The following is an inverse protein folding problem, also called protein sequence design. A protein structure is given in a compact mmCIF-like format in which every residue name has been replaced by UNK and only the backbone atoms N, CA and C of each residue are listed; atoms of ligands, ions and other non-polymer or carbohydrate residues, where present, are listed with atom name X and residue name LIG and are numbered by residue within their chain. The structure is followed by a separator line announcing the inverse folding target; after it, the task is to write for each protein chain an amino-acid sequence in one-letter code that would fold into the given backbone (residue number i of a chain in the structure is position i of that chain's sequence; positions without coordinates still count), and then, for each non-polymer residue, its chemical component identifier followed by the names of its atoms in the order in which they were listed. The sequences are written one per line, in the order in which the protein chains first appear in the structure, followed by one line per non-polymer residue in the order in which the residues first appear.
data_IF_513873530542
#
_entry.id   IF_513873530542
#
_cell.length_a   1.000
_cell.length_b   1.000
_cell.length_c   1.000
_cell.angle_alpha   90.00
_cell.angle_beta   90.00
_cell.angle_gamma   90.00
#
_symmetry.space_group_name_H-M   'P 1'
#
loop_
_entity.id
_entity.type
_entity.pdbx_description
1 polymer ?
#
# COMPACT_ATOMS: atom_id res chain seq x y z
N UNK A 1 13.31 19.36 4.24
CA UNK A 1 11.94 19.61 3.69
C UNK A 1 11.90 20.63 2.87
N UNK A 2 11.47 20.68 1.56
CA UNK A 2 11.75 21.95 0.59
C UNK A 2 9.76 22.66 0.60
N UNK A 3 10.23 23.83 0.40
CA UNK A 3 8.56 24.42 0.28
C UNK A 3 7.47 23.80 -0.25
N UNK A 4 7.86 22.99 -1.68
CA UNK A 4 7.48 22.28 -2.00
C UNK A 4 6.54 20.85 -1.92
N UNK A 5 7.42 20.25 -1.47
CA UNK A 5 6.48 19.31 -0.76
C UNK A 5 5.84 19.36 0.74
N UNK A 6 5.95 20.70 1.37
CA UNK A 6 4.96 21.17 2.19
C UNK A 6 3.22 22.05 1.40
N UNK A 7 3.51 21.94 -0.05
CA UNK A 7 2.93 22.53 -0.29
C UNK A 7 1.42 21.50 -0.94
N UNK A 8 2.37 20.05 -1.01
CA UNK A 8 1.90 18.81 -1.97
C UNK A 8 0.57 18.08 -0.78
N UNK A 9 1.08 18.37 0.54
CA UNK A 9 0.65 17.94 1.80
C UNK A 9 -0.42 18.48 2.36
N UNK A 10 -0.68 20.30 1.66
CA UNK A 10 -2.03 21.15 1.86
C UNK A 10 -2.99 21.36 1.09
N UNK A 11 -2.69 20.73 -0.24
CA UNK A 11 -3.47 20.82 -1.49
C UNK A 11 -4.69 20.28 -1.51
N UNK A 12 -5.70 20.55 -1.69
CA UNK A 12 -6.71 19.76 -2.50
C UNK A 12 -6.46 19.17 -3.58
N UNK A 13 -6.46 17.54 -3.28
CA UNK A 13 -6.10 16.50 -4.50
C UNK A 13 -7.71 17.20 -5.57
N UNK A 14 -7.66 17.56 -6.61
CA UNK A 14 -8.18 16.88 -7.54
C UNK A 14 -8.46 15.66 -8.16
N UNK A 15 -9.48 14.80 -8.22
CA UNK A 15 -10.16 13.83 -8.93
C UNK A 15 -11.23 14.39 -10.29
N UNK A 16 -10.57 13.17 -11.57
CA UNK A 16 -11.42 13.04 -12.30
C UNK A 16 -12.22 11.64 -12.84
N UNK A 17 -12.88 11.97 -13.72
CA UNK A 17 -14.02 10.08 -14.06
C UNK A 17 -12.65 9.71 -14.53
N UNK A 18 -12.89 8.03 -14.72
CA UNK A 18 -12.47 6.82 -15.27
C UNK A 18 -12.42 7.74 -16.72
N UNK A 19 -13.25 8.25 -17.22
CA UNK A 19 -13.16 8.38 -18.88
C UNK A 19 -12.03 9.82 -18.94
N UNK A 20 -11.67 10.26 -18.15
CA UNK A 20 -10.96 11.36 -18.36
C UNK A 20 -9.49 10.69 -17.85
N UNK A 21 -9.87 10.21 -16.76
CA UNK A 21 -7.69 9.25 -16.84
C UNK A 21 -7.36 8.29 -17.57
N UNK A 22 -8.65 7.93 -18.37
CA UNK A 22 -8.13 6.73 -19.84
C UNK A 22 -7.36 7.50 -20.58
N UNK A 23 -7.28 8.83 -20.76
CA UNK A 23 -6.62 9.65 -22.11
C UNK A 23 -5.10 9.63 -21.47
N UNK A 24 -4.98 9.35 -20.49
CA UNK A 24 -3.21 9.69 -19.92
C UNK A 24 -3.06 8.29 -19.06
N UNK A 25 -3.85 7.01 -18.33
CA UNK A 25 -3.43 5.84 -18.20
C UNK A 25 -3.41 4.54 -18.79
N UNK A 26 -2.06 4.55 -19.38
CA UNK A 26 -2.62 3.16 -20.57
C UNK A 26 -2.97 1.80 -19.63
N UNK A 27 -3.44 1.13 -20.61
CA UNK A 27 -4.24 0.19 -19.95
C UNK A 27 -3.63 -1.16 -19.03
N UNK A 28 -2.19 -1.29 -19.49
CA UNK A 28 -1.24 -2.20 -18.73
C UNK A 28 -0.71 -1.16 -17.39
N UNK A 29 -0.74 -0.18 -17.27
CA UNK A 29 -0.64 0.70 -15.51
C UNK A 29 -1.69 0.26 -14.54
N UNK A 30 -0.20 -0.25 -13.48
CA UNK A 30 -0.70 -0.41 -12.26
C UNK A 30 -1.72 0.70 -11.91
N UNK A 31 -2.30 0.67 -10.28
CA UNK A 31 -3.18 1.73 -9.93
C UNK A 31 -3.84 1.13 -8.10
N UNK A 32 -3.16 2.19 -7.29
CA UNK A 32 -4.17 1.41 -6.21
C UNK A 32 -5.67 1.89 -5.95
N UNK A 33 -6.34 0.60 -5.64
CA UNK A 33 -8.01 0.92 -5.77
C UNK A 33 -8.23 1.04 -4.07
N UNK A 34 -8.75 1.93 -3.65
CA UNK A 34 -9.56 1.52 -2.44
C UNK A 34 -11.03 2.22 -3.08
N UNK A 35 -11.78 0.67 -2.41
CA UNK A 35 -13.27 0.99 -2.14
C UNK A 35 -13.20 1.08 -0.36
N UNK A 36 -13.83 2.34 -0.19
CA UNK A 36 -14.22 2.48 1.09
C UNK A 36 -15.59 3.68 1.76
N UNK A 37 -16.55 2.48 1.94
CA UNK A 37 -17.77 2.93 2.32
C UNK A 37 -18.64 3.37 1.26
N UNK A 38 -18.42 2.82 -0.06
CA UNK A 38 -18.91 2.63 -1.32
C UNK A 38 -18.27 3.85 -2.19
N UNK A 39 -17.79 4.64 -1.81
CA UNK A 39 -17.04 5.58 -2.32
C UNK A 39 -15.94 4.93 -2.73
N UNK A 40 -15.30 4.71 -4.40
CA UNK A 40 -14.04 4.15 -5.28
C UNK A 40 -13.22 4.78 -5.41
N UNK A 41 -11.84 5.22 -4.73
CA UNK A 41 -10.88 6.24 -5.20
C UNK A 41 -9.84 5.30 -5.97
N UNK A 42 -9.46 6.18 -7.35
CA UNK A 42 -7.95 5.24 -7.61
C UNK A 42 -6.86 6.12 -7.66
N UNK A 43 -5.47 5.52 -7.44
CA UNK A 43 -4.33 6.56 -7.52
C UNK A 43 -3.22 5.80 -8.05
N UNK A 44 -3.02 6.31 -9.56
CA UNK A 44 -2.30 5.88 -10.31
C UNK A 44 -0.58 5.75 -10.04
N UNK A 45 0.01 4.89 -9.76
CA UNK A 45 1.07 4.75 -9.64
C UNK A 45 2.34 5.73 -10.06
N UNK A 46 1.94 5.73 -11.35
CA UNK A 46 2.55 7.11 -12.34
C UNK A 46 2.53 8.20 -11.65
N UNK A 47 1.58 8.78 -10.33
CA UNK A 47 1.76 9.89 -9.77
C UNK A 47 2.44 9.51 -8.52
N UNK A 48 1.96 8.45 -8.07
CA UNK A 48 2.54 8.05 -6.26
C UNK A 48 4.34 7.58 -6.42
N UNK A 49 4.53 7.25 -7.59
CA UNK A 49 6.28 7.05 -7.69
C UNK A 49 6.91 8.48 -7.67
N UNK A 50 6.30 9.65 -7.61
CA UNK A 50 6.60 10.47 -7.42
C UNK A 50 6.27 11.22 -6.37
N UNK A 51 5.31 10.89 -5.47
CA UNK A 51 5.26 11.94 -4.37
C UNK A 51 4.84 11.16 -3.33
N UNK A 52 4.59 9.26 -3.36
CA UNK A 52 4.46 8.23 -2.49
C UNK A 52 3.75 8.40 -1.46
N UNK A 53 3.37 10.01 -1.00
CA UNK A 53 1.62 9.44 0.27
C UNK A 53 0.83 10.69 -0.52
N UNK A 54 -0.42 10.53 -0.35
CA UNK A 54 -1.56 11.26 -0.60
C UNK A 54 -2.36 11.26 0.63
N UNK A 55 -2.77 12.11 1.01
CA UNK A 55 -3.48 12.80 2.20
C UNK A 55 -4.94 12.70 1.80
N UNK A 56 -5.80 11.84 1.91
CA UNK A 56 -7.43 12.44 1.39
C UNK A 56 -8.31 12.17 2.51
N UNK A 57 -9.77 12.41 2.06
CA UNK A 57 -10.95 12.68 3.00
C UNK A 57 -11.76 11.50 2.23
N UNK A 58 -12.50 10.26 2.27
CA UNK A 58 -13.43 9.59 1.86
C UNK A 58 -14.56 9.38 2.45
N UNK A 59 -15.55 9.29 1.94
CA UNK A 59 -16.89 9.12 2.85
C UNK A 59 -16.38 9.82 4.21
N UNK A 60 -15.92 11.13 4.32
CA UNK A 60 -15.78 12.17 5.70
C UNK A 60 -15.25 11.15 6.57
N UNK A 61 -14.10 10.23 5.74
CA UNK A 61 -12.57 9.90 6.73
C UNK A 61 -11.58 10.39 6.46
N UNK A 62 -9.87 10.42 7.37
CA UNK A 62 -9.17 11.05 6.79
C UNK A 62 -7.95 10.05 6.57
N UNK A 63 -8.38 9.22 5.38
CA UNK A 63 -6.97 8.38 4.88
C UNK A 63 -5.61 8.97 4.21
N UNK A 64 -5.26 7.84 4.38
CA UNK A 64 -3.87 8.10 3.95
C UNK A 64 -3.88 6.63 3.17
N UNK A 65 -3.18 7.51 1.99
CA UNK A 65 -2.95 6.37 0.77
C UNK A 65 -1.25 6.56 0.62
N UNK A 66 -0.51 5.15 0.76
CA UNK A 66 0.95 5.30 0.65
C UNK A 66 1.63 4.60 -0.48
N UNK A 67 2.37 4.83 -0.90
CA UNK A 67 3.43 4.01 -1.78
C UNK A 67 4.93 3.81 -1.68
N UNK A 68 5.64 2.90 -1.65
CA UNK A 68 7.02 2.30 -1.62
C UNK A 68 7.52 2.29 -2.95
N UNK A 69 7.70 2.40 -3.87
CA UNK A 69 8.38 2.03 -5.64
C UNK A 69 9.21 0.49 -4.87
N UNK A 70 10.10 0.71 -4.35
CA UNK A 70 11.68 0.09 -3.61
C UNK A 70 10.80 -1.13 -3.11
N UNK A 71 9.94 -0.79 -2.54
CA UNK A 71 9.17 -2.52 -1.97
C UNK A 71 7.91 -2.79 -2.75
N UNK A 72 7.49 -1.98 -3.75
CA UNK A 72 6.48 -2.43 -4.03
C UNK A 72 4.84 -2.45 -4.04
N UNK A 73 5.20 -1.76 -2.49
CA UNK A 73 4.07 -1.65 -0.91
C UNK A 73 3.34 -0.37 -1.40
N UNK A 74 1.81 -0.88 -1.49
CA UNK A 74 1.11 -0.25 -1.79
C UNK A 74 -0.43 0.36 -0.59
N UNK A 75 -0.22 0.98 0.19
CA UNK A 75 -0.92 0.73 1.61
C UNK A 75 -1.87 1.21 1.92
N UNK A 76 -2.90 1.92 2.68
CA UNK A 76 -3.85 2.65 3.47
C UNK A 76 -3.86 2.78 4.75
N UNK A 77 -4.01 3.77 5.35
CA UNK A 77 -4.33 3.81 7.19
C UNK A 77 -5.36 4.91 6.92
N UNK A 78 -6.28 4.62 8.28
CA UNK A 78 -6.82 5.60 8.89
C UNK A 78 -5.53 7.16 9.58
N UNK A 79 -5.79 8.24 8.73
CA UNK A 79 -4.74 9.27 9.60
C UNK A 79 -5.37 9.87 10.84
N UNK A 80 -5.55 8.71 11.74
CA UNK A 80 -5.85 8.98 13.30
C UNK A 80 -4.87 8.59 14.49
N UNK A 81 -4.06 9.62 15.21
CA UNK A 81 -3.17 9.22 16.32
C UNK A 81 -3.94 9.68 17.14
N UNK A 82 -3.43 9.00 18.51
CA UNK A 82 -3.80 9.45 20.22
C UNK A 82 -2.61 10.45 20.24
N UNK A 83 -3.20 11.24 20.99
CA UNK A 83 -2.27 12.13 21.25
C UNK A 83 -2.39 12.56 22.66
N UNK A 84 -1.92 12.37 24.09
CA UNK A 84 -2.89 12.80 25.12
C UNK A 84 -3.86 12.23 25.77
N UNK A 85 -4.24 10.74 25.21
CA UNK A 85 -5.33 10.18 25.11
C UNK A 85 -6.73 10.42 24.19
N UNK A 86 -6.19 11.40 23.65
CA UNK A 86 -7.32 11.83 22.57
C UNK A 86 -6.78 11.92 21.08
N UNK A 87 -7.80 10.97 20.43
CA UNK A 87 -7.60 10.96 18.70
C UNK A 87 -7.70 11.71 18.05
N UNK A 88 -6.82 12.73 17.33
CA UNK A 88 -7.03 13.35 16.11
C UNK A 88 -6.45 13.30 14.99
N UNK A 89 -7.09 13.65 13.77
CA UNK A 89 -7.00 13.90 12.60
C UNK A 89 -5.26 14.74 12.35
N UNK A 90 -4.12 13.92 11.58
CA UNK A 90 -3.17 14.60 11.27
C UNK A 90 -2.68 14.04 9.43
N UNK A 91 -1.47 15.00 9.11
CA UNK A 91 -1.49 14.67 7.81
C UNK A 91 -0.05 14.02 7.69
N UNK A 92 0.48 12.82 6.67
CA UNK A 92 1.68 12.68 6.84
C UNK A 92 2.47 13.00 5.58
N UNK A 93 3.48 13.29 5.60
CA UNK A 93 4.29 13.66 4.40
C UNK A 93 5.81 12.35 4.84
N UNK A 94 6.44 12.72 3.34
CA UNK A 94 7.62 11.67 3.51
C UNK A 94 8.74 12.00 3.84
N UNK A 95 9.17 11.50 5.18
CA UNK A 95 10.34 12.32 5.91
C UNK A 95 12.24 12.25 4.74
N UNK A 96 12.28 11.73 3.60
CA UNK A 96 13.33 11.36 2.82
C UNK A 96 14.23 10.18 3.51
N UNK A 97 13.86 9.84 4.44
CA UNK A 97 14.55 8.26 5.09
C UNK A 97 13.59 7.09 4.97
N UNK A 98 14.72 6.04 4.58
CA UNK A 98 14.43 4.77 4.49
C UNK A 98 15.03 3.84 5.50
N UNK A 99 14.22 2.56 5.88
CA UNK A 99 14.01 1.63 7.31
C UNK A 99 14.19 0.56 6.30
N UNK A 100 15.24 -0.64 6.40
CA UNK A 100 14.58 -1.38 5.35
C UNK A 100 14.15 -1.50 4.08
N UNK A 101 14.96 -0.35 3.49
CA UNK A 101 14.74 -0.18 1.74
C UNK A 101 13.30 0.49 1.79
N UNK A 102 12.38 0.51 2.99
CA UNK A 102 10.54 1.13 3.27
C UNK A 102 11.04 2.72 3.49
N UNK A 103 9.76 3.38 2.98
CA UNK A 103 9.33 4.67 3.04
C UNK A 103 9.53 4.51 4.89
N UNK A 104 9.91 6.05 5.22
CA UNK A 104 10.00 6.31 6.19
C UNK A 104 9.11 7.69 6.54
N UNK A 105 7.54 7.57 6.92
CA UNK A 105 7.33 8.58 7.02
C UNK A 105 7.04 9.45 7.93
N UNK A 106 6.66 10.84 8.22
CA UNK A 106 6.19 11.29 9.88
C UNK A 106 4.94 12.31 9.17
N UNK A 107 4.09 12.75 10.51
CA UNK A 107 3.25 13.00 10.62
C UNK A 107 3.30 14.78 11.55
N UNK A 108 2.50 15.38 10.63
CA UNK A 108 3.22 16.99 10.67
C UNK A 108 2.11 17.51 12.08
N UNK A 109 1.68 17.16 12.95
CA UNK A 109 1.14 17.40 14.55
C UNK A 109 1.97 16.94 15.84
N UNK A 110 2.93 16.47 15.51
CA UNK A 110 4.02 15.56 16.50
C UNK A 110 5.40 15.55 15.90
N UNK A 111 5.59 15.48 14.56
CA UNK A 111 6.70 15.36 14.00
C UNK A 111 7.08 13.97 13.94
N UNK A 112 5.90 13.18 14.76
CA UNK A 112 6.94 11.67 14.96
C UNK A 112 7.00 10.77 13.32
N UNK A 113 7.80 10.29 13.35
CA UNK A 113 8.35 8.91 12.82
C UNK A 113 7.35 7.90 12.57
N UNK A 114 7.21 7.21 11.43
CA UNK A 114 6.25 6.26 11.13
C UNK A 114 6.95 5.16 9.96
N UNK A 115 6.92 4.11 10.32
CA UNK A 115 7.31 2.92 8.90
C UNK A 115 6.10 2.94 8.66
N UNK A 116 6.05 2.87 6.72
CA UNK A 116 4.92 2.45 5.72
C UNK A 116 4.73 1.24 5.89
N UNK A 117 5.30 0.36 6.12
CA UNK A 117 4.64 -1.38 6.27
C UNK A 117 4.11 -1.64 7.93
N UNK A 118 4.63 -1.01 8.49
CA UNK A 118 3.52 -1.93 9.84
C UNK A 118 3.11 -0.68 10.56
N UNK A 119 3.12 0.30 9.54
CA UNK A 119 2.09 1.73 10.24
C UNK A 119 2.69 1.92 11.39
N UNK A 120 3.74 1.69 12.08
CA UNK A 120 4.44 2.04 13.33
C UNK A 120 4.82 3.07 13.43
N UNK A 121 4.70 3.28 14.91
CA UNK A 121 5.39 4.77 14.94
C UNK A 121 6.81 4.21 16.06
N UNK A 122 8.59 5.24 14.72
CA UNK A 122 9.50 3.90 14.80
C UNK A 122 10.41 5.73 16.09
N UNK A 123 10.22 6.81 15.89
CA UNK A 123 11.11 7.99 16.19
C UNK A 123 10.16 9.24 16.87
N UNK A 124 9.79 9.66 18.19
CA UNK A 124 9.08 10.81 18.40
C UNK A 124 8.40 10.19 19.33
N UNK A 125 7.39 11.01 20.17
CA UNK A 125 6.62 10.94 20.95
C UNK A 125 5.46 9.95 21.06
N UNK A 126 4.99 9.44 19.72
CA UNK A 126 4.54 8.44 19.29
C UNK A 126 5.03 7.13 19.61
N UNK A 127 5.82 7.15 19.76
CA UNK A 127 7.01 5.88 19.63
C UNK A 127 6.14 4.47 20.20
N UNK A 128 5.68 3.60 19.42
CA UNK A 128 5.02 2.44 19.80
C UNK A 128 3.57 2.28 19.66
N UNK A 129 3.02 3.19 18.84
CA UNK A 129 1.64 3.33 18.40
C UNK A 129 1.83 3.03 16.86
N UNK A 130 0.68 1.86 16.78
CA UNK A 130 0.50 1.38 15.66
C UNK A 130 -1.12 2.23 14.93
N UNK A 131 -1.16 2.58 13.09
CA UNK A 131 -2.02 2.82 12.64
C UNK A 131 -3.00 2.33 12.08
N UNK A 132 -3.85 2.40 12.51
CA UNK A 132 -5.11 1.48 11.78
C UNK A 132 -5.40 1.02 10.36
N UNK A 133 -4.98 -0.26 10.13
CA UNK A 133 -5.18 -0.48 8.13
C UNK A 133 -6.30 -0.53 7.78
N UNK A 134 -6.28 -0.02 6.88
CA UNK A 134 -7.06 -0.35 5.61
C UNK A 134 -6.52 -1.37 4.65
N UNK A 135 -7.87 -2.35 3.93
CA UNK A 135 -7.51 -2.81 2.30
C UNK A 135 -7.51 -1.86 1.43
N UNK A 136 -6.71 -2.11 0.31
CA UNK A 136 -6.23 -1.07 -0.62
C UNK A 136 -6.00 -2.38 -2.21
N UNK A 137 -6.04 -2.57 -2.62
CA UNK A 137 -5.55 -3.27 -4.07
C UNK A 137 -4.81 -2.67 -4.82
N UNK A 138 -3.53 -3.13 -5.47
CA UNK A 138 -2.88 -3.28 -6.57
C UNK A 138 -3.18 -3.78 -7.80
N UNK A 139 -3.83 -2.96 -8.49
CA UNK A 139 -4.83 -3.95 -9.97
C UNK A 139 -3.82 -2.56 -11.26
N UNK A 140 -4.56 -4.04 -12.26
CA UNK A 140 -4.23 -3.30 -13.69
C UNK A 140 -5.46 -2.31 -14.03
N UNK A 141 -4.97 -1.07 -14.55
CA UNK A 141 -5.81 -0.20 -14.52
C UNK A 141 -7.20 -0.45 -16.08
N UNK A 142 -6.85 -0.95 -17.03
CA UNK A 142 -7.99 -1.87 -17.79
C UNK A 142 -9.10 -3.03 -17.12
N UNK A 143 -8.41 -3.62 -15.87
CA UNK A 143 -9.26 -4.61 -15.30
C UNK A 143 -10.06 -3.86 -14.66
N UNK A 144 -9.93 -3.06 -13.84
CA UNK A 144 -10.81 -2.30 -13.22
C UNK A 144 -11.69 -1.18 -13.32
N UNK A 145 -11.45 -0.45 -15.01
CA UNK A 145 -12.04 0.33 -15.53
C UNK A 145 -13.32 -0.22 -16.44
N UNK A 146 -13.13 -1.64 -16.40
CA UNK A 146 -14.48 -2.33 -16.64
C UNK A 146 -15.73 -2.53 -16.12
N UNK A 147 -15.04 -2.39 -14.82
CA UNK A 147 -16.05 -3.25 -14.03
C UNK A 147 -16.64 -1.87 -12.41
N UNK A 148 -15.95 -0.72 -12.49
CA UNK A 148 -15.94 0.44 -11.78
C UNK A 148 -16.01 1.85 -12.38
N UNK A 149 -16.99 1.89 -13.58
CA UNK A 149 -17.53 3.22 -14.01
C UNK A 149 -17.73 4.09 -13.39
N UNK A 150 -17.64 4.33 -11.86
CA UNK A 150 -18.22 5.44 -11.05
C UNK A 150 -16.83 6.05 -10.40
N UNK A 151 -15.18 4.95 -10.05
CA UNK A 151 -14.54 5.68 -9.41
C UNK A 151 -13.79 7.09 -10.05
N UNK A 152 -13.20 7.75 -8.72
CA UNK A 152 -12.84 8.27 -8.99
C UNK A 152 -11.42 8.93 -9.11
N UNK A 153 -10.83 9.04 -10.03
CA UNK A 153 -9.29 8.83 -10.49
C UNK A 153 -8.28 10.14 -9.58
N UNK A 154 -7.38 10.29 -9.13
CA UNK A 154 -6.48 11.27 -8.86
C UNK A 154 -6.04 11.77 -10.06
N UNK A 155 -6.17 13.08 -9.78
CA UNK A 155 -5.56 13.82 -11.27
C UNK A 155 -3.63 13.96 -11.39
N UNK A 156 -3.44 14.19 -12.45
CA UNK A 156 -2.40 14.86 -12.66
C UNK A 156 -1.85 16.06 -12.31
N UNK A 157 -3.40 17.29 -12.18
CA UNK A 157 -3.09 18.31 -11.85
C UNK A 157 -2.89 18.49 -10.23
N UNK A 158 -1.69 18.07 -9.55
CA UNK A 158 -1.34 17.81 -8.76
C UNK A 158 -0.29 19.12 -7.86
N UNK A 159 -0.41 20.19 -9.04
CA UNK A 159 0.22 21.55 -8.77
C UNK A 159 1.99 21.45 -8.69
N UNK A 160 2.44 20.15 -9.67
CA UNK A 160 3.96 20.02 -9.40
C UNK A 160 3.91 19.94 -10.58
N UNK A 161 5.39 20.10 -11.67
CA UNK A 161 6.07 19.92 -12.69
C UNK A 161 6.82 18.38 -12.48
N UNK A 162 6.21 17.26 -13.07
CA UNK A 162 6.76 15.80 -13.09
C UNK A 162 6.87 15.39 -14.13
N UNK A 163 7.30 14.31 -15.06
CA UNK A 163 7.18 13.85 -15.56
C UNK A 163 6.49 12.49 -15.56
N UNK A 164 4.99 12.25 -15.40
CA UNK A 164 4.00 11.34 -14.90
C UNK A 164 4.52 10.32 -16.34
N UNK A 165 3.62 8.90 -15.85
CA UNK A 165 4.15 8.29 -16.96
C UNK A 165 5.37 7.99 -17.32
N UNK A 166 6.50 8.34 -16.89
CA UNK A 166 8.07 8.32 -16.89
C UNK A 166 8.47 7.62 -15.25
N UNK A 167 8.54 6.06 -15.59
CA UNK A 167 8.74 5.24 -14.15
C UNK A 167 10.18 5.75 -13.82
N UNK A 168 10.70 6.11 -12.69
CA UNK A 168 12.43 6.51 -12.66
C UNK A 168 13.10 5.36 -12.23
N UNK A 169 12.37 4.48 -11.52
CA UNK A 169 12.70 2.89 -11.31
C UNK A 169 12.93 1.96 -12.21
N UNK A 170 11.97 1.85 -13.44
CA UNK A 170 12.35 1.05 -14.65
C UNK A 170 13.09 -0.34 -14.36
N UNK A 171 13.86 -0.78 -14.98
CA UNK A 171 14.92 -2.28 -14.95
C UNK A 171 14.89 -2.79 -13.30
N UNK A 172 15.05 -1.56 -12.28
CA UNK A 172 14.89 -2.23 -10.91
C UNK A 172 14.07 -3.08 -10.63
N UNK A 173 12.81 -3.36 -10.80
CA UNK A 173 11.85 -4.38 -10.40
C UNK A 173 12.24 -5.68 -11.30
N UNK A 174 12.97 -5.88 -11.78
CA UNK A 174 13.19 -7.00 -12.58
C UNK A 174 14.32 -7.29 -12.14
N UNK A 175 15.64 -7.22 -11.10
CA UNK A 175 16.37 -7.85 -11.04
C UNK A 175 16.41 -7.75 -9.52
N UNK A 176 17.22 -8.69 -9.12
CA UNK A 176 17.72 -8.88 -7.47
C UNK A 176 18.24 -7.79 -6.80
N UNK A 177 19.21 -7.04 -7.43
CA UNK A 177 19.97 -5.88 -6.60
C UNK A 177 18.68 -4.88 -5.71
N UNK A 178 19.17 -4.56 -4.18
CA UNK A 178 18.50 -3.80 -3.72
C UNK A 178 19.29 -2.61 -3.47
N UNK A 179 18.28 -1.32 -4.13
CA UNK A 179 19.24 0.26 -4.02
C UNK A 179 19.49 0.45 -2.63
N UNK A 180 19.04 -0.05 -1.38
CA UNK A 180 19.08 0.22 -0.12
C UNK A 180 19.10 -1.43 0.30
N UNK A 181 20.02 -1.80 1.48
CA UNK A 181 20.29 -3.00 2.35
C UNK A 181 18.85 -2.83 3.61
N UNK A 182 18.73 -4.49 3.69
CA UNK A 182 17.41 -5.01 4.31
C UNK A 182 18.50 -5.54 5.64
N UNK A 183 17.56 -5.45 6.78
CA UNK A 183 18.38 -6.73 8.20
C UNK A 183 17.95 -7.82 8.21
N UNK A 184 16.64 -7.96 7.41
CA UNK A 184 16.81 -9.70 7.54
C UNK A 184 16.17 -10.10 6.23
N UNK A 185 16.90 -10.96 5.34
CA UNK A 185 16.52 -11.78 4.27
C UNK A 185 16.47 -13.12 4.20
N UNK A 186 15.52 -13.29 3.04
CA UNK A 186 14.83 -14.62 2.86
C UNK A 186 15.06 -14.66 1.46
N UNK A 187 16.04 -16.47 0.90
CA UNK A 187 16.04 -16.46 -0.40
C UNK A 187 15.52 -17.95 -1.03
N UNK A 188 14.20 -17.90 -0.39
CA UNK A 188 13.16 -19.33 -0.86
C UNK A 188 12.85 -19.03 -2.08
N UNK A 189 12.78 -17.68 -2.15
CA UNK A 189 12.24 -16.66 -3.84
C UNK A 189 12.88 -15.64 -4.19
N UNK A 190 12.30 -15.38 -5.22
CA UNK A 190 13.13 -14.09 -5.91
C UNK A 190 12.96 -12.65 -5.31
N UNK A 191 13.82 -12.04 -3.93
CA UNK A 191 13.26 -11.08 -3.94
C UNK A 191 12.62 -9.98 -3.66
N UNK A 192 11.90 -9.82 -5.02
CA UNK A 192 10.92 -9.24 -5.89
C UNK A 192 9.89 -9.77 -6.50
N UNK A 193 9.52 -10.76 -5.87
CA UNK A 193 8.57 -11.78 -6.48
C UNK A 193 7.04 -10.68 -5.33
N UNK A 194 6.34 -11.11 -6.36
CA UNK A 194 5.13 -9.89 -5.36
C UNK A 194 4.26 -10.91 -4.44
N UNK A 195 4.44 -10.48 -3.60
CA UNK A 195 3.36 -11.57 -2.50
C UNK A 195 2.00 -10.87 -1.84
N UNK A 196 1.23 -11.35 -1.34
CA UNK A 196 0.26 -10.85 -0.05
C UNK A 196 0.57 -11.38 1.24
N UNK A 197 1.11 -10.94 2.25
CA UNK A 197 1.25 -10.50 3.46
C UNK A 197 -0.15 -10.85 4.28
N UNK A 198 -0.06 -11.31 5.27
CA UNK A 198 -1.22 -10.91 6.43
C UNK A 198 -0.16 -11.54 7.85
N UNK A 199 -1.23 -11.25 8.86
CA UNK A 199 -0.91 -11.47 10.06
C UNK A 199 -2.32 -12.00 10.47
N UNK A 200 -2.26 -13.62 11.39
CA UNK A 200 -3.21 -13.93 12.10
C UNK A 200 -2.71 -14.51 13.62
N UNK A 201 -3.21 -13.75 14.67
CA UNK A 201 -2.41 -13.73 15.60
C UNK A 201 -1.12 -14.20 15.91
N UNK A 202 -0.18 -13.19 15.68
CA UNK A 202 0.73 -12.80 15.67
C UNK A 202 1.74 -13.82 14.89
N UNK A 203 1.33 -14.73 13.72
CA UNK A 203 1.54 -15.56 13.10
C UNK A 203 1.39 -14.73 11.36
N UNK A 204 2.63 -14.61 11.00
CA UNK A 204 3.02 -14.18 9.52
C UNK A 204 3.11 -14.83 8.55
N UNK A 205 1.80 -15.12 7.47
CA UNK A 205 2.22 -15.73 6.25
C UNK A 205 1.80 -14.76 5.18
N UNK A 206 2.92 -15.53 3.85
CA UNK A 206 2.89 -15.10 2.61
C UNK A 206 2.34 -15.79 1.50
N UNK A 207 1.39 -15.19 0.62
CA UNK A 207 1.03 -15.65 -0.91
C UNK A 207 1.67 -15.13 -2.16
N UNK A 208 2.06 -15.66 -2.82
CA UNK A 208 2.81 -15.32 -4.09
C UNK A 208 1.56 -14.96 -5.06
N UNK A 209 1.28 -13.51 -5.78
CA UNK A 209 1.05 -13.34 -6.74
C UNK A 209 0.38 -14.56 -7.78
N UNK A 210 1.37 -15.22 -8.32
CA UNK A 210 1.42 -16.44 -9.10
C UNK A 210 0.30 -17.20 -8.72
N UNK A 211 0.55 -17.70 -7.11
CA UNK A 211 -0.32 -19.06 -6.78
C UNK A 211 -1.80 -18.39 -6.97
N UNK A 212 -1.90 -16.90 -6.84
CA UNK A 212 -3.63 -16.54 -6.46
C UNK A 212 -4.13 -16.37 -7.74
N UNK A 213 -3.38 -15.90 -9.43
CA UNK A 213 -3.41 -15.74 -10.25
C UNK A 213 -3.86 -17.54 -10.80
N UNK A 214 -3.19 -18.30 -10.46
CA UNK A 214 -3.24 -19.67 -10.65
C UNK A 214 -4.97 -20.53 -10.26
N UNK A 215 -4.35 -20.05 -8.82
CA UNK A 215 -5.76 -21.08 -8.00
C UNK A 215 -6.88 -20.08 -8.19
N UNK A 216 -7.04 -18.94 -8.39
CA UNK A 216 -7.87 -17.92 -7.72
C UNK A 216 -8.47 -18.09 -6.32
N UNK A 217 -8.54 -19.02 -5.62
CA UNK A 217 -9.14 -19.38 -4.45
C UNK A 217 -8.43 -20.37 -3.70
N UNK A 218 -7.54 -19.64 -2.51
CA UNK A 218 -7.35 -20.71 -1.56
C UNK A 218 -7.56 -20.81 -0.49
N UNK A 219 -7.54 -22.05 0.24
CA UNK A 219 -8.09 -22.37 1.83
C UNK A 219 -6.95 -22.98 2.30
N UNK A 220 -6.75 -22.09 3.63
CA UNK A 220 -5.57 -22.42 4.33
C UNK A 220 -6.01 -22.33 5.85
N UNK A 221 -4.55 -22.76 6.65
CA UNK A 221 -4.85 -22.54 8.28
C UNK A 221 -4.16 -22.02 8.55
N UNK A 222 -3.94 -20.65 9.88
CA UNK A 222 -2.91 -19.60 9.54
C UNK A 222 -3.11 -19.40 11.43
N UNK A 223 -2.54 -19.63 12.63
CA UNK A 223 -2.10 -19.29 13.98
C UNK A 223 -3.10 -20.40 14.69
N UNK A 224 -4.00 -20.86 13.89
CA UNK A 224 -5.56 -21.96 14.35
C UNK A 224 -6.45 -21.59 13.59
N UNK A 225 -6.47 -20.39 12.76
CA UNK A 225 -8.05 -19.89 11.93
C UNK A 225 -7.87 -20.07 10.57
N UNK A 226 -8.93 -20.71 10.35
CA UNK A 226 -9.24 -21.05 8.48
C UNK A 226 -9.16 -19.80 8.01
N UNK A 227 -8.57 -19.70 6.72
CA UNK A 227 -8.49 -18.58 6.18
C UNK A 227 -9.07 -18.68 4.39
N UNK A 228 -9.80 -17.87 4.11
CA UNK A 228 -9.66 -18.18 2.83
C UNK A 228 -9.32 -17.10 1.79
N UNK A 229 -8.49 -17.06 1.21
CA UNK A 229 -7.57 -16.11 -0.10
C UNK A 229 -8.60 -16.14 -1.47
N UNK A 230 -9.42 -15.23 -2.07
CA UNK A 230 -10.00 -15.05 -3.32
C UNK A 230 -9.64 -13.86 -4.17
N UNK A 231 -9.12 -14.08 -5.30
CA UNK A 231 -8.52 -13.01 -6.38
C UNK A 231 -9.71 -13.17 -7.48
N UNK A 232 -10.20 -12.32 -7.43
CA UNK A 232 -11.48 -11.74 -9.18
C UNK A 232 -10.89 -11.17 -9.99
N UNK A 233 -11.45 -11.09 -10.83
CA UNK A 233 -11.17 -11.19 -12.33
C UNK A 233 -10.78 -9.61 -12.64
N UNK A 234 -11.26 -8.28 -11.80
CA UNK A 234 -10.57 -7.37 -11.75
C UNK A 234 -8.97 -6.98 -10.92
N UNK A 235 -8.38 -8.24 -10.70
CA UNK A 235 -7.31 -8.32 -9.64
C UNK A 235 -7.10 -8.10 -8.25
N UNK A 236 -8.61 -7.56 -7.95
CA UNK A 236 -8.69 -7.40 -5.91
C UNK A 236 -8.37 -9.06 -5.21
N UNK A 237 -7.60 -8.83 -4.32
CA UNK A 237 -7.35 -9.67 -3.47
C UNK A 237 -7.96 -9.61 -2.19
N UNK A 238 -8.65 -10.54 -1.90
CA UNK A 238 -9.83 -10.42 -0.53
C UNK A 238 -9.16 -11.76 0.64
N UNK A 239 -8.79 -11.85 1.49
CA UNK A 239 -8.50 -12.36 2.24
C UNK A 239 -9.73 -12.48 3.54
N UNK A 240 -9.93 -13.48 3.72
CA UNK A 240 -11.14 -13.66 4.83
C UNK A 240 -10.96 -14.76 6.19
N UNK A 241 -11.68 -14.32 7.24
CA UNK A 241 -11.78 -15.34 8.33
C UNK A 241 -12.75 -16.00 7.80
N UNK A 242 -12.69 -17.56 8.13
CA UNK A 242 -13.87 -18.39 7.44
C UNK A 242 -14.51 -18.58 8.54
N UNK A 243 -14.75 -18.34 10.20
CA UNK A 243 -14.91 -18.49 10.93
C UNK A 243 -15.51 -17.47 11.56
N UNK A 244 -15.25 -16.04 11.11
CA UNK A 244 -16.49 -14.81 11.48
C UNK A 244 -16.47 -14.24 10.16
N UNK A 245 -16.23 -14.41 8.88
CA UNK A 245 -16.56 -13.74 7.96
C UNK A 245 -16.33 -12.22 7.68
N UNK A 246 -15.30 -12.29 8.93
CA UNK A 246 -14.49 -10.66 8.63
C UNK A 246 -13.41 -10.65 7.51
N UNK A 247 -12.87 -9.40 7.33
CA UNK A 247 -11.92 -9.32 5.70
C UNK A 247 -11.06 -9.45 7.46
N UNK A 248 -9.80 -9.62 6.44
CA UNK A 248 -8.06 -9.92 7.32
C UNK A 248 -7.53 -9.04 6.25
N UNK A 249 -7.07 -7.44 7.10
CA UNK A 249 -6.14 -6.98 5.59
C UNK A 249 -5.37 -7.62 5.23
N UNK A 250 -4.57 -7.09 3.82
CA UNK A 250 -3.61 -7.59 3.48
C UNK A 250 -2.55 -6.66 3.02
N UNK A 251 -1.26 -6.60 3.46
CA UNK A 251 -0.56 -6.05 2.58
C UNK A 251 0.09 -6.82 1.39
N UNK A 252 0.98 -6.13 -0.24
CA UNK A 252 0.92 -6.47 -1.08
C UNK A 252 2.11 -5.86 -1.49
N UNK A 253 3.47 -6.85 -1.34
CA UNK A 253 4.65 -6.37 -1.29
C UNK A 253 5.74 -7.16 -2.13
N UNK A 254 6.80 -6.54 -2.84
CA UNK A 254 7.97 -7.25 -2.73
C UNK A 254 8.42 -8.39 -1.95
N UNK A 255 8.55 -9.87 -1.64
CA UNK A 255 9.02 -10.58 -0.73
C UNK A 255 10.22 -9.78 0.23
N UNK A 256 10.79 -9.39 -0.29
CA UNK A 256 12.34 -8.81 0.34
C UNK A 256 11.97 -7.84 1.43
N UNK A 257 10.73 -6.71 0.91
CA UNK A 257 10.47 -6.12 1.81
C UNK A 257 9.84 -6.29 2.74
N UNK A 258 8.47 -7.01 2.71
CA UNK A 258 7.73 -7.96 3.83
C UNK A 258 8.66 -8.55 4.52
N UNK A 259 9.22 -9.49 4.35
CA UNK A 259 9.99 -10.34 5.06
C UNK A 259 10.72 -9.71 6.02
N UNK A 260 11.64 -8.58 5.16
CA UNK A 260 12.29 -7.40 6.45
C UNK A 260 12.03 -6.89 7.79
N UNK A 261 10.20 -6.81 7.55
CA UNK A 261 9.60 -6.42 8.86
C UNK A 261 8.98 -7.32 9.31
N UNK A 262 8.96 -8.48 8.85
CA UNK A 262 7.96 -10.00 9.32
C UNK A 262 9.25 -11.34 9.32
N UNK A 263 10.04 -11.32 9.87
CA UNK A 263 10.81 -12.37 9.92
C UNK A 263 10.54 -13.40 10.49
N UNK A 264 10.40 -14.37 10.07
CA UNK A 264 9.95 -16.02 10.59
C UNK A 264 8.88 -15.99 9.36
N UNK A 265 7.97 -15.22 8.80
CA UNK A 265 7.01 -15.71 7.83
C UNK A 265 7.23 -16.58 6.69
N UNK A 266 6.20 -17.64 7.27
CA UNK A 266 5.43 -18.84 6.33
C UNK A 266 5.22 -18.20 4.97
N UNK A 267 5.62 -19.33 4.14
CA UNK A 267 5.46 -18.96 2.52
C UNK A 267 4.33 -20.02 2.49
N UNK A 268 3.76 -19.74 1.81
CA UNK A 268 2.47 -20.70 1.01
C UNK A 268 3.15 -21.90 0.13
N UNK A 269 3.02 -22.65 0.34
CA UNK A 269 3.52 -23.95 -0.70
C UNK A 269 4.93 -24.34 -0.23
N UNK A 270 5.13 -23.80 0.60
CA UNK A 270 6.83 -24.11 0.73
C UNK A 270 6.44 -25.15 2.81
N UNK A 271 7.39 -25.72 2.93
CA UNK A 271 7.03 -26.36 4.75
C UNK A 271 8.09 -26.09 5.59
#
# INVERSE_FOLDING_TARGET
MTEEYLLWLKKIKKFVSIKEADEWIEDNELVLALTYKSVEKIYPLQILVWHEIANDNIAGNPILITYCPLCGSGIAYERKIEVNGEKIETRFGTSGKLFNSNLVMYDEKTDTYWQQIDGKAIVGELTGQELKEISIDTVVWRDWKSGHPNSEVLSQDTGFSRQYGKDPYGSYYEDSFLIFDVNAQDDRIHPKTVVFGIEVDGTYKAYKEEDLIKEKTIEDKIGGVRVKIERNDDGIVKISNLETGDEIVKERDFWFAWYAFHPETKLYGFK
#
